data_IF_615053348196
#
_entry.id   IF_615053348196
#
_cell.length_a   1.000
_cell.length_b   1.000
_cell.length_c   1.000
_cell.angle_alpha   90.00
_cell.angle_beta   90.00
_cell.angle_gamma   90.00
#
_symmetry.space_group_name_H-M   'P 1'
#
loop_
_entity.id
_entity.type
_entity.pdbx_description
1 polymer ?
#
# COMPACT_ATOMS: atom_id res chain seq x y z
N UNK A 1 -10.99 -16.83 17.88
CA UNK A 1 -11.33 -15.45 17.00
C UNK A 1 -10.00 -15.46 15.94
N UNK A 2 -9.23 -16.92 15.77
CA UNK A 2 -8.57 -17.10 14.52
C UNK A 2 -9.19 -17.80 13.45
N UNK A 3 -9.90 -18.60 13.20
CA UNK A 3 -10.37 -18.81 12.16
C UNK A 3 -11.71 -17.97 11.42
N UNK A 4 -11.90 -16.77 11.62
CA UNK A 4 -12.48 -16.10 10.46
C UNK A 4 -11.25 -15.01 9.96
N UNK A 5 -10.39 -14.96 10.58
CA UNK A 5 -9.46 -14.24 9.92
C UNK A 5 -8.18 -14.78 8.80
N UNK A 6 -8.46 -16.30 9.19
CA UNK A 6 -7.84 -17.45 8.21
C UNK A 6 -8.78 -17.67 6.91
N UNK A 7 -10.21 -17.52 6.98
CA UNK A 7 -11.07 -17.43 5.93
C UNK A 7 -10.99 -16.30 5.26
N UNK A 8 -11.57 -14.96 5.70
CA UNK A 8 -10.98 -13.74 5.18
C UNK A 8 -10.11 -14.20 4.21
N UNK A 9 -8.79 -14.48 5.03
CA UNK A 9 -7.59 -14.52 4.29
C UNK A 9 -7.59 -15.42 2.65
N UNK A 10 -8.13 -16.40 2.45
CA UNK A 10 -8.47 -17.30 1.86
C UNK A 10 -9.70 -16.73 0.64
N UNK A 11 -10.32 -16.44 1.38
CA UNK A 11 -11.24 -15.75 0.43
C UNK A 11 -10.95 -14.47 -0.44
N UNK A 12 -9.94 -13.60 0.10
CA UNK A 12 -9.27 -12.80 -0.77
C UNK A 12 -8.71 -13.29 -1.62
N UNK A 13 -7.34 -14.42 -1.40
CA UNK A 13 -6.52 -14.94 -2.31
C UNK A 13 -7.76 -15.64 -3.28
N UNK A 14 -8.52 -16.27 -3.10
CA UNK A 14 -8.89 -16.87 -4.28
C UNK A 14 -9.53 -15.84 -4.84
N UNK A 15 -10.57 -14.64 -4.90
CA UNK A 15 -10.77 -13.48 -5.58
C UNK A 15 -9.49 -12.90 -6.34
N UNK A 16 -8.71 -12.38 -5.87
CA UNK A 16 -7.20 -12.13 -6.48
C UNK A 16 -6.70 -13.07 -7.75
N UNK A 17 -6.47 -14.34 -7.28
CA UNK A 17 -6.46 -15.32 -8.52
C UNK A 17 -7.47 -15.87 -9.29
N UNK A 18 -8.66 -15.87 -9.14
CA UNK A 18 -9.75 -15.85 -10.43
C UNK A 18 -9.75 -13.94 -10.99
N UNK A 19 -9.30 -13.40 -10.38
CA UNK A 19 -8.92 -12.22 -11.60
C UNK A 19 -8.06 -11.98 -12.10
N UNK A 20 -6.85 -12.81 -11.54
CA UNK A 20 -5.57 -12.70 -12.38
C UNK A 20 -5.86 -13.95 -13.93
N UNK A 21 -6.77 -15.04 -13.31
CA UNK A 21 -6.77 -15.83 -14.51
C UNK A 21 -8.02 -15.59 -15.44
N UNK A 22 -9.04 -14.41 -15.41
CA UNK A 22 -9.89 -13.57 -16.15
C UNK A 22 -8.76 -13.01 -16.98
N UNK A 23 -7.69 -12.02 -16.18
CA UNK A 23 -7.18 -10.73 -17.38
C UNK A 23 -6.09 -11.80 -18.00
N UNK A 24 -5.74 -12.93 -17.96
CA UNK A 24 -4.55 -13.78 -18.02
C UNK A 24 -5.73 -14.39 -19.76
N UNK A 25 -6.42 -14.94 -19.37
CA UNK A 25 -7.56 -15.43 -20.78
C UNK A 25 -8.19 -13.77 -21.49
N UNK A 26 -8.08 -13.19 -20.72
CA UNK A 26 -8.92 -11.74 -21.55
C UNK A 26 -7.50 -11.41 -22.64
N UNK A 27 -6.36 -11.53 -22.24
CA UNK A 27 -5.11 -10.87 -22.98
C UNK A 27 -4.76 -11.93 -23.67
N UNK A 28 -4.70 -12.75 -23.57
CA UNK A 28 -4.54 -13.81 -24.71
C UNK A 28 -5.55 -14.26 -25.41
N UNK A 29 -7.08 -13.65 -25.10
CA UNK A 29 -7.90 -13.62 -26.40
C UNK A 29 -7.43 -12.41 -27.53
N UNK A 30 -7.29 -11.42 -26.79
CA UNK A 30 -6.98 -10.00 -27.05
C UNK A 30 -5.61 -10.21 -28.45
N UNK A 31 -4.56 -10.63 -28.04
CA UNK A 31 -3.64 -10.30 -28.10
C UNK A 31 -4.11 -11.48 -29.59
N UNK A 32 -4.58 -12.84 -29.32
CA UNK A 32 -5.03 -13.46 -30.81
C UNK A 32 -5.42 -13.19 -31.62
N UNK A 33 -6.87 -12.04 -31.31
CA UNK A 33 -7.49 -11.42 -32.53
C UNK A 33 -6.57 -10.22 -33.14
N UNK A 34 -5.39 -9.98 -32.54
CA UNK A 34 -4.35 -8.73 -32.79
C UNK A 34 -3.38 -9.22 -33.65
N UNK A 35 -3.45 -10.52 -33.50
CA UNK A 35 -1.97 -11.38 -34.37
C UNK A 35 -2.37 -11.34 -35.80
N UNK A 36 -1.03 -10.99 -36.65
CA UNK A 36 -1.44 -9.97 -38.02
C UNK A 36 -1.62 -11.32 -39.08
N UNK A 37 -1.18 -12.54 -38.94
CA UNK A 37 -1.15 -13.51 -39.29
C UNK A 37 -2.09 -14.38 -39.41
N UNK A 38 -3.36 -14.04 -38.36
CA UNK A 38 -4.67 -14.85 -38.40
C UNK A 38 -4.11 -15.90 -37.28
N UNK A 39 -2.85 -16.51 -36.67
CA UNK A 39 -2.53 -17.41 -35.90
C UNK A 39 -2.89 -17.23 -34.50
N UNK A 40 -3.92 -17.88 -34.12
CA UNK A 40 -4.81 -17.90 -33.30
C UNK A 40 -3.77 -18.98 -32.05
N UNK A 41 -4.60 -18.63 -30.50
CA UNK A 41 -4.09 -19.28 -29.93
C UNK A 41 -4.18 -20.65 -29.77
N UNK A 42 -5.71 -21.27 -30.40
CA UNK A 42 -5.83 -22.38 -30.67
C UNK A 42 -4.69 -23.12 -31.74
N UNK A 43 -4.41 -22.41 -32.85
CA UNK A 43 -4.02 -23.01 -33.87
C UNK A 43 -1.94 -23.35 -33.77
N UNK A 44 -1.47 -22.23 -33.10
CA UNK A 44 -0.27 -22.04 -32.38
C UNK A 44 -0.11 -21.84 -31.12
N UNK A 45 -0.28 -22.86 -29.81
CA UNK A 45 -0.06 -22.57 -28.52
C UNK A 45 1.44 -21.83 -28.04
N UNK A 46 2.03 -22.76 -28.75
CA UNK A 46 3.33 -22.64 -28.93
C UNK A 46 4.03 -21.05 -28.60
N UNK A 47 3.15 -19.98 -29.62
CA UNK A 47 4.10 -18.99 -29.45
C UNK A 47 2.98 -17.69 -28.14
N UNK A 48 2.63 -18.13 -26.89
CA UNK A 48 1.65 -17.71 -26.18
C UNK A 48 2.40 -17.95 -24.99
N UNK A 49 3.18 -19.23 -25.26
CA UNK A 49 4.30 -20.04 -23.54
C UNK A 49 4.82 -18.85 -22.88
N UNK A 50 5.91 -17.88 -23.59
CA UNK A 50 6.50 -16.83 -23.25
C UNK A 50 5.42 -16.01 -22.55
N UNK A 51 4.48 -15.47 -22.73
CA UNK A 51 3.74 -14.51 -22.08
C UNK A 51 2.73 -15.15 -21.32
N UNK A 52 2.81 -16.13 -21.23
CA UNK A 52 1.78 -16.86 -19.64
C UNK A 52 2.92 -16.93 -19.18
N UNK A 53 4.14 -17.59 -19.09
CA UNK A 53 5.51 -17.26 -18.31
C UNK A 53 5.40 -16.12 -17.96
N UNK A 54 5.55 -14.77 -18.60
CA UNK A 54 5.87 -13.47 -17.81
C UNK A 54 4.39 -13.27 -17.30
N UNK A 55 3.20 -13.74 -17.66
CA UNK A 55 1.75 -13.29 -16.51
C UNK A 55 2.13 -14.63 -15.08
N UNK A 56 2.63 -15.46 -15.47
CA UNK A 56 2.64 -16.07 -14.08
C UNK A 56 3.48 -15.58 -12.84
N UNK A 57 5.07 -14.82 -13.60
CA UNK A 57 5.92 -13.73 -13.09
C UNK A 57 4.79 -13.17 -12.39
N UNK A 58 4.26 -12.29 -12.96
CA UNK A 58 3.58 -11.07 -12.45
C UNK A 58 2.82 -11.62 -11.06
N UNK A 59 1.91 -12.61 -11.75
CA UNK A 59 0.90 -13.01 -10.57
C UNK A 59 1.49 -13.19 -9.04
N UNK A 60 2.58 -14.11 -9.48
CA UNK A 60 3.90 -14.46 -8.68
C UNK A 60 4.44 -13.21 -7.44
N UNK A 61 4.71 -11.80 -8.83
CA UNK A 61 5.17 -10.44 -7.99
C UNK A 61 4.26 -9.49 -7.18
N UNK A 62 2.91 -9.81 -7.71
CA UNK A 62 2.07 -8.99 -6.92
C UNK A 62 1.84 -9.93 -5.17
N UNK A 63 1.58 -10.85 -5.59
CA UNK A 63 1.37 -11.88 -4.09
C UNK A 63 2.81 -11.61 -3.12
N UNK A 64 4.03 -12.06 -4.16
CA UNK A 64 4.87 -11.58 -3.21
C UNK A 64 4.97 -10.46 -2.66
N UNK A 65 4.65 -9.29 -3.52
CA UNK A 65 5.06 -7.88 -2.81
C UNK A 65 3.90 -7.66 -1.80
N UNK A 66 2.63 -8.50 -2.27
CA UNK A 66 1.61 -7.75 -1.34
C UNK A 66 1.70 -8.69 -0.17
N UNK A 67 2.19 -9.23 0.62
CA UNK A 67 2.89 -10.62 1.10
C UNK A 67 4.17 -9.98 2.12
N UNK A 68 4.87 -10.22 1.51
CA UNK A 68 6.19 -10.23 2.28
C UNK A 68 7.11 -8.67 1.96
N UNK A 69 7.42 -8.31 0.62
CA UNK A 69 7.81 -6.89 0.33
C UNK A 69 7.40 -5.76 1.01
N UNK A 70 5.47 -5.01 0.89
CA UNK A 70 5.08 -4.34 1.56
C UNK A 70 5.20 -4.22 2.59
N UNK A 71 4.73 -5.40 3.41
CA UNK A 71 4.87 -5.54 5.49
C UNK A 71 6.45 -5.15 5.64
N UNK A 72 6.76 -5.67 4.86
CA UNK A 72 8.72 -5.74 5.63
C UNK A 72 9.39 -4.28 5.51
N UNK A 73 9.00 -3.71 4.09
CA UNK A 73 9.98 -2.64 3.51
C UNK A 73 8.86 -1.08 3.90
N UNK A 74 8.16 -0.79 3.96
CA UNK A 74 7.14 0.13 4.60
C UNK A 74 7.08 0.45 6.22
N UNK A 75 7.37 -0.77 6.90
CA UNK A 75 6.99 -0.12 8.18
C UNK A 75 8.68 0.13 8.77
N UNK A 76 9.29 0.14 7.80
CA UNK A 76 10.87 0.35 8.42
C UNK A 76 11.21 1.42 7.58
N UNK A 77 10.29 2.15 6.50
CA UNK A 77 10.33 3.51 5.83
C UNK A 77 11.86 3.37 5.10
N UNK A 78 12.47 2.10 4.29
CA UNK A 78 12.99 1.54 3.27
C UNK A 78 12.87 2.12 2.29
N UNK A 79 12.87 3.21 1.91
CA UNK A 79 12.09 3.45 0.07
C UNK A 79 12.90 3.43 -0.71
N UNK A 80 14.33 3.73 -0.24
CA UNK A 80 15.58 3.73 -1.29
C UNK A 80 15.83 2.14 -1.74
N UNK A 81 15.89 1.36 -0.68
CA UNK A 81 16.05 -0.61 -1.78
C UNK A 81 14.88 -1.00 -2.04
N UNK A 82 13.68 -0.37 -1.73
CA UNK A 82 12.44 -0.75 -2.68
C UNK A 82 12.67 0.03 -3.67
N UNK A 83 13.27 1.24 -4.06
CA UNK A 83 13.12 1.59 -5.64
C UNK A 83 13.68 0.48 -6.57
N UNK A 84 15.13 0.30 -5.83
CA UNK A 84 16.50 -0.34 -6.60
C UNK A 84 15.79 -1.52 -7.16
N UNK A 85 15.06 -2.30 -5.84
CA UNK A 85 14.59 -3.78 -6.24
C UNK A 85 13.35 -3.57 -6.92
N UNK A 86 12.82 -3.00 -7.45
CA UNK A 86 11.55 -2.34 -8.35
C UNK A 86 12.35 -2.35 -9.66
N UNK A 87 13.08 -1.67 -9.96
CA UNK A 87 14.34 -1.49 -10.90
C UNK A 87 14.83 -3.13 -11.29
N UNK A 88 15.22 -3.59 -10.20
CA UNK A 88 15.46 -5.23 -10.26
C UNK A 88 14.51 -6.07 -11.00
N UNK A 89 13.22 -5.83 -10.21
CA UNK A 89 11.93 -6.42 -10.92
C UNK A 89 11.56 -6.55 -12.46
N UNK A 90 11.56 -5.06 -12.08
CA UNK A 90 11.12 -4.63 -14.21
C UNK A 90 12.62 -4.88 -14.84
N UNK A 91 13.64 -5.18 -14.40
CA UNK A 91 13.97 -5.75 -15.35
C UNK A 91 14.47 -7.45 -15.26
N UNK A 92 14.64 -7.90 -14.47
CA UNK A 92 13.35 -9.20 -14.55
C UNK A 92 13.03 -9.70 -15.22
N UNK A 93 11.46 -8.88 -15.07
CA UNK A 93 10.01 -9.16 -16.24
C UNK A 93 10.20 -9.05 -17.56
N UNK A 94 11.46 -7.86 -18.30
CA UNK A 94 11.65 -7.53 -19.47
C UNK A 94 13.12 -8.65 -20.20
N UNK A 95 13.19 -9.40 -19.41
CA UNK A 95 14.51 -10.34 -19.40
C UNK A 95 13.88 -11.83 -19.61
N UNK A 96 13.00 -11.97 -19.25
CA UNK A 96 11.98 -12.92 -19.54
C UNK A 96 11.56 -13.98 -20.84
N UNK A 97 10.83 -12.67 -21.82
CA UNK A 97 10.75 -13.22 -22.69
C UNK A 97 12.26 -13.53 -23.70
N UNK A 98 13.22 -12.65 -23.61
CA UNK A 98 14.56 -12.97 -23.92
C UNK A 98 15.25 -14.31 -23.36
N UNK A 99 14.97 -14.59 -22.46
CA UNK A 99 15.63 -16.41 -21.90
C UNK A 99 14.61 -16.97 -22.49
N UNK A 100 13.21 -16.74 -22.50
CA UNK A 100 12.68 -17.91 -23.25
C UNK A 100 12.84 -18.17 -24.61
N UNK A 101 13.34 -17.06 -25.49
CA UNK A 101 13.60 -17.28 -26.63
C UNK A 101 14.89 -17.87 -27.03
N UNK A 102 15.87 -17.57 -25.83
CA UNK A 102 17.67 -17.97 -26.07
C UNK A 102 17.53 -19.75 -25.54
N UNK A 103 16.84 -20.17 -24.34
CA UNK A 103 17.16 -21.31 -24.18
C UNK A 103 16.28 -22.44 -25.13
N UNK A 104 14.88 -21.59 -25.54
CA UNK A 104 13.99 -23.19 -25.78
C UNK A 104 13.54 -22.40 -27.50
N UNK A 105 13.95 -21.18 -27.65
CA UNK A 105 13.76 -20.76 -29.10
C UNK A 105 12.20 -19.95 -29.27
N UNK A 106 11.46 -20.51 -28.34
CA UNK A 106 10.01 -19.79 -27.94
C UNK A 106 9.97 -18.08 -28.02
N UNK A 107 9.50 -18.02 -29.54
CA UNK A 107 8.91 -16.73 -29.98
C UNK A 107 8.01 -15.83 -29.59
N UNK A 108 7.71 -14.67 -29.43
CA UNK A 108 6.03 -14.27 -28.89
C UNK A 108 5.56 -13.81 -30.45
N UNK A 109 3.99 -13.81 -30.00
CA UNK A 109 2.69 -13.39 -30.98
C UNK A 109 3.33 -11.87 -31.70
N UNK A 110 2.77 -11.48 -33.17
CA UNK A 110 3.52 -10.64 -33.26
C UNK A 110 5.10 -10.32 -33.88
N UNK A 111 5.83 -10.71 -33.60
CA UNK A 111 7.35 -10.77 -33.59
C UNK A 111 7.94 -11.35 -34.84
N UNK A 112 8.20 -10.64 -35.75
CA UNK A 112 8.88 -11.06 -36.89
C UNK A 112 10.09 -12.42 -36.89
N UNK A 113 10.02 -13.74 -36.64
CA UNK A 113 10.71 -14.96 -37.44
C UNK A 113 12.31 -14.07 -37.17
N UNK A 114 13.20 -14.57 -36.12
CA UNK A 114 14.46 -14.15 -36.17
C UNK A 114 15.04 -12.99 -35.46
N UNK A 115 14.12 -12.05 -35.17
CA UNK A 115 14.23 -11.22 -34.36
C UNK A 115 14.11 -11.37 -32.36
N UNK A 116 15.01 -10.47 -31.74
CA UNK A 116 14.74 -11.04 -30.34
C UNK A 116 13.38 -10.09 -29.87
N UNK A 117 13.01 -11.14 -29.01
CA UNK A 117 11.16 -10.70 -28.99
C UNK A 117 11.53 -9.83 -27.31
N UNK A 118 11.56 -8.56 -27.39
CA UNK A 118 11.54 -7.34 -27.24
C UNK A 118 10.14 -7.33 -26.02
N UNK A 119 9.55 -7.29 -25.02
CA UNK A 119 8.06 -7.20 -24.36
C UNK A 119 8.20 -5.91 -23.47
N UNK A 120 7.53 -5.47 -24.05
CA UNK A 120 7.50 -4.32 -23.08
C UNK A 120 6.67 -4.31 -21.85
N UNK A 121 5.70 -5.48 -22.41
CA UNK A 121 4.29 -5.78 -21.15
C UNK A 121 4.66 -6.21 -19.98
N UNK A 122 6.02 -7.08 -20.07
CA UNK A 122 6.37 -7.81 -18.69
C UNK A 122 6.76 -6.18 -17.69
N UNK A 123 7.30 -5.15 -18.33
CA UNK A 123 7.52 -4.22 -17.30
C UNK A 123 6.54 -3.11 -16.70
N UNK A 124 5.61 -2.94 -18.11
CA UNK A 124 4.90 -2.03 -17.10
C UNK A 124 3.56 -3.09 -16.72
N UNK A 125 3.45 -4.73 -16.71
CA UNK A 125 2.85 -5.28 -15.78
C UNK A 125 3.66 -4.99 -14.86
N UNK A 126 4.89 -5.25 -14.37
CA UNK A 126 5.66 -5.39 -13.20
C UNK A 126 5.49 -4.49 -12.45
N UNK A 127 5.30 -3.26 -12.98
CA UNK A 127 4.89 -1.63 -12.49
C UNK A 127 3.83 -1.50 -11.93
N UNK A 128 2.52 -2.06 -12.49
CA UNK A 128 0.99 -1.88 -12.28
C UNK A 128 0.64 -3.07 -11.08
N UNK A 129 1.53 -4.08 -11.36
CA UNK A 129 1.44 -5.12 -10.10
C UNK A 129 1.97 -4.43 -8.79
N UNK A 130 2.86 -4.26 -8.79
CA UNK A 130 3.39 -3.56 -7.47
C UNK A 130 2.47 -2.14 -7.19
N UNK A 131 2.38 -1.42 -7.50
CA UNK A 131 1.37 -0.04 -7.71
C UNK A 131 0.05 -0.44 -7.18
N UNK A 132 -0.39 -1.54 -7.58
CA UNK A 132 -1.73 -2.03 -7.25
C UNK A 132 -1.51 -3.18 -5.83
N UNK A 133 -0.67 -3.78 -5.93
CA UNK A 133 -0.31 -4.47 -4.39
C UNK A 133 0.06 -3.07 -3.46
N UNK A 134 0.72 -2.03 -3.71
CA UNK A 134 1.01 -0.82 -2.31
C UNK A 134 -0.95 -0.75 -2.16
N UNK A 135 -1.29 0.15 -3.01
CA UNK A 135 -3.07 0.72 -3.70
C UNK A 135 -3.54 0.10 -2.24
N UNK A 136 -3.89 -1.62 -2.73
CA UNK A 136 -4.61 -2.05 -1.69
C UNK A 136 -4.02 -2.23 0.07
N UNK A 137 -3.00 -1.88 0.15
CA UNK A 137 -2.74 -2.50 1.34
C UNK A 137 -2.96 -0.98 2.19
N UNK A 138 -2.88 0.09 1.12
CA UNK A 138 -2.55 1.48 1.68
C UNK A 138 -4.23 1.80 2.53
N UNK A 139 -5.19 1.05 1.20
CA UNK A 139 -6.72 1.22 1.81
C UNK A 139 -6.96 0.30 3.09
N UNK A 140 -6.60 -0.87 3.04
CA UNK A 140 -6.37 -1.55 4.11
C UNK A 140 -6.02 -1.00 5.62
N UNK A 141 -4.75 -0.45 5.38
CA UNK A 141 -4.43 0.33 6.16
C UNK A 141 -4.75 1.55 6.72
N UNK A 142 -5.45 2.61 5.67
CA UNK A 142 -6.74 3.59 6.02
C UNK A 142 -7.59 3.08 6.60
N UNK A 143 -8.18 1.90 6.68
CA UNK A 143 -9.93 1.66 6.98
C UNK A 143 -9.14 1.51 8.62
N UNK A 144 -8.42 0.82 8.93
CA UNK A 144 -8.10 0.44 10.23
C UNK A 144 -7.46 1.76 10.81
N UNK A 145 -6.74 2.76 10.20
CA UNK A 145 -6.53 4.04 11.23
C UNK A 145 -8.02 4.99 11.15
N UNK A 146 -8.91 4.45 10.42
CA UNK A 146 -9.89 4.69 10.54
C UNK A 146 -11.12 4.72 11.57
N UNK A 147 -10.62 3.20 11.95
CA UNK A 147 -11.15 2.83 13.37
C UNK A 147 -10.60 3.32 14.64
N UNK A 148 -9.34 3.30 14.37
CA UNK A 148 -8.10 4.00 15.65
C UNK A 148 -9.13 5.23 15.77
N UNK A 149 -9.23 6.09 14.52
CA UNK A 149 -9.70 7.81 14.87
C UNK A 149 -11.22 7.46 15.49
N UNK A 150 -11.80 6.70 14.76
CA UNK A 150 -13.33 6.59 15.46
C UNK A 150 -13.42 6.58 17.14
N UNK A 151 -12.70 4.90 17.30
CA UNK A 151 -12.55 4.60 19.10
C UNK A 151 -11.71 6.12 19.78
N UNK A 152 -10.69 6.57 19.31
CA UNK A 152 -9.98 7.56 19.97
C UNK A 152 -11.24 8.87 20.42
N UNK A 153 -12.37 8.92 19.44
CA UNK A 153 -13.27 10.09 19.50
C UNK A 153 -14.13 10.00 20.30
N UNK A 154 -14.60 7.87 20.95
CA UNK A 154 -15.16 7.83 21.44
C UNK A 154 -14.89 7.76 22.80
N UNK A 155 -13.52 7.65 22.90
CA UNK A 155 -12.54 8.03 24.11
C UNK A 155 -12.36 9.68 24.63
N UNK A 156 -12.41 10.19 23.26
CA UNK A 156 -12.48 11.98 23.86
C UNK A 156 -13.71 12.08 24.34
N UNK A 157 -14.74 11.81 23.79
CA UNK A 157 -16.34 12.34 24.03
C UNK A 157 -16.56 11.82 25.76
N UNK A 158 -16.16 10.60 25.57
CA UNK A 158 -16.95 9.69 27.10
C UNK A 158 -15.39 10.80 28.21
N UNK A 159 -14.31 10.91 28.47
CA UNK A 159 -13.57 11.86 28.88
C UNK A 159 -14.38 13.50 28.91
N UNK A 160 -14.77 13.37 28.27
CA UNK A 160 -15.33 14.98 28.19
C UNK A 160 -16.68 15.38 28.82
N UNK A 161 -17.45 14.23 28.81
CA UNK A 161 -18.54 14.21 29.85
C UNK A 161 -18.20 13.39 31.07
N UNK A 162 -17.26 13.08 31.36
CA UNK A 162 -17.23 12.74 32.77
C UNK A 162 -16.75 13.74 33.89
N UNK A 163 -15.25 14.64 32.30
CA UNK A 163 -14.84 15.78 33.03
C UNK A 163 -16.35 17.00 33.69
N UNK A 164 -17.07 16.90 32.49
CA UNK A 164 -18.14 18.21 33.02
C UNK A 164 -19.11 17.73 33.94
N UNK A 165 -19.10 16.29 34.03
CA UNK A 165 -19.95 15.57 35.11
C UNK A 165 -19.20 15.97 37.03
N UNK A 166 -17.46 15.76 36.75
CA UNK A 166 -17.31 15.81 37.96
C UNK A 166 -16.99 17.57 38.07
N UNK A 167 -17.38 18.57 37.34
CA UNK A 167 -17.15 19.66 37.30
C UNK A 167 -18.84 20.31 37.50
N UNK A 168 -19.81 19.91 37.68
CA UNK A 168 -20.78 20.10 38.03
C UNK A 168 -20.89 19.86 39.69
N UNK A 169 -20.49 18.48 39.57
CA UNK A 169 -20.38 17.94 41.00
C UNK A 169 -19.46 18.74 42.04
N UNK A 170 -18.51 19.33 41.75
CA UNK A 170 -17.33 19.89 42.04
C UNK A 170 -18.47 21.37 42.25
N UNK A 171 -18.94 21.62 41.42
CA UNK A 171 -19.46 23.07 41.65
C UNK A 171 -20.47 22.90 42.23
N UNK A 172 -21.48 21.82 42.70
CA UNK A 172 -22.62 21.95 43.64
C UNK A 172 -22.24 21.00 44.95
N UNK A 173 -21.17 20.65 45.29
CA UNK A 173 -20.02 20.71 46.29
C UNK A 173 -19.54 21.67 47.01
N UNK A 174 -18.83 23.17 46.29
CA UNK A 174 -18.78 24.54 46.73
C UNK A 174 -19.18 25.24 47.02
N UNK A 175 -20.86 24.97 46.83
CA UNK A 175 -21.64 25.60 47.89
C UNK A 175 -22.01 25.86 48.79
N UNK A 176 -22.23 24.56 49.31
CA UNK A 176 -21.76 23.61 50.66
C UNK A 176 -20.86 24.26 51.94
N UNK A 177 -19.65 24.28 50.80
CA UNK A 177 -18.67 24.62 51.68
C UNK A 177 -18.25 26.06 52.10
N UNK A 178 -19.28 27.08 51.19
CA UNK A 178 -19.22 28.45 51.45
C UNK A 178 -20.14 28.92 52.36
N UNK A 179 -20.59 28.72 53.33
CA UNK A 179 -21.12 28.62 54.61
C UNK A 179 -19.57 28.96 55.54
N UNK A 180 -18.64 28.84 55.32
CA UNK A 180 -17.31 28.54 56.05
C UNK A 180 -16.18 29.65 55.78
N UNK A 181 -16.28 30.02 54.71
CA UNK A 181 -14.61 30.33 54.21
C UNK A 181 -14.61 30.92 53.00
N UNK A 182 -13.83 32.27 53.37
CA UNK A 182 -13.51 32.88 52.01
C UNK A 182 -13.03 32.86 50.32
N UNK A 183 -13.18 33.63 49.44
CA UNK A 183 -12.37 33.49 47.99
C UNK A 183 -11.02 33.13 48.29
N UNK A 184 -10.38 32.36 48.10
CA UNK A 184 -8.97 32.29 47.26
C UNK A 184 -8.97 32.54 46.08
N UNK A 185 -8.86 33.52 45.45
CA UNK A 185 -8.47 34.18 43.84
C UNK A 185 -7.10 33.55 43.71
N UNK A 186 -7.22 31.79 42.73
CA UNK A 186 -5.99 31.93 42.25
C UNK A 186 -5.98 32.44 40.80
N UNK A 187 -5.30 33.34 40.15
CA UNK A 187 -5.24 34.21 39.70
C UNK A 187 -3.84 33.57 39.05
N UNK A 188 -4.43 32.74 38.13
CA UNK A 188 -3.84 32.37 36.70
C UNK A 188 -2.90 33.55 35.77
N UNK A 189 -2.06 34.11 36.72
CA UNK A 189 -0.68 34.83 35.31
C UNK A 189 -0.40 34.87 34.20
N UNK A 190 -0.53 34.90 32.99
CA UNK A 190 0.52 34.68 31.95
C UNK A 190 1.67 35.40 32.25
N UNK A 191 2.24 34.51 32.45
CA UNK A 191 4.05 34.87 32.03
C UNK A 191 4.64 35.59 30.58
N UNK A 192 3.64 36.95 30.41
CA UNK A 192 4.55 37.30 29.07
C UNK A 192 5.68 38.32 30.06
N UNK A 193 6.84 37.77 28.99
CA UNK A 193 7.97 39.12 29.23
C UNK A 193 8.65 39.21 28.37
N UNK A 194 8.46 39.94 27.28
CA UNK A 194 8.79 41.11 26.47
C UNK A 194 9.71 41.38 27.33
N UNK A 195 10.82 42.34 27.36
CA UNK A 195 11.68 42.38 25.83
C UNK A 195 12.50 43.46 26.37
N UNK A 196 13.84 43.84 25.85
CA UNK A 196 14.87 44.81 25.82
C UNK A 196 16.06 44.17 26.21
N UNK A 197 16.88 44.27 24.67
CA UNK A 197 17.71 45.61 23.92
C UNK A 197 19.00 45.92 23.95
N UNK A 198 19.58 44.95 23.00
CA UNK A 198 20.66 45.31 22.18
C UNK A 198 22.28 46.12 22.78
N UNK A 199 23.17 44.98 22.31
CA UNK A 199 24.30 45.36 21.55
C UNK A 199 25.52 46.28 22.22
N UNK A 200 26.70 46.03 21.68
CA UNK A 200 27.26 45.49 21.14
C UNK A 200 29.22 45.15 22.11
N UNK A 201 29.89 44.26 21.07
CA UNK A 201 31.59 44.49 21.37
C UNK A 201 32.11 43.95 22.53
N UNK A 202 33.64 43.31 22.99
CA UNK A 202 34.63 43.01 21.94
C UNK A 202 35.32 41.75 21.82
N UNK A 203 36.29 41.68 20.55
CA UNK A 203 37.22 40.93 20.39
C UNK A 203 38.08 40.33 21.88
N UNK A 204 38.35 39.03 21.71
CA UNK A 204 39.97 38.97 21.83
C UNK A 204 40.06 37.25 21.78
#
# INVERSE_FOLDING_TARGET
MNTTKATNRTISVSIYALLWFVLILLQTLVTSVQALDGESVFSRPELYYSTWLTDLYLVGLFYLNYYFLAPRMMRRRLYRPYLWMLLVVALIGFLIPLLCYAVWGLTMPGVVEGSAPLSSLGVVGAVAAIALGLAIRGLIEWDSLGQEVRALREERDSLATERDRLKLELSTLRPADRRGEEPVVVSLQPSETEGGEATPDTHA
#
